data_IF_106602041150
#
_entry.id   IF_106602041150
#
_cell.length_a   1.000
_cell.length_b   1.000
_cell.length_c   1.000
_cell.angle_alpha   90.00
_cell.angle_beta   90.00
_cell.angle_gamma   90.00
#
_symmetry.space_group_name_H-M   'P 1'
#
loop_
_entity.id
_entity.type
_entity.pdbx_description
1 polymer ?
#
# COMPACT_ATOMS: atom_id res chain seq x y z
N UNK A 1 26.37 15.67 7.33
CA UNK A 1 27.09 16.26 8.31
C UNK A 1 28.26 17.14 7.74
N UNK A 2 29.58 16.40 7.38
CA UNK A 2 30.63 16.46 7.03
C UNK A 2 30.98 17.79 5.70
N UNK A 3 30.19 17.45 4.87
CA UNK A 3 29.87 18.35 3.81
C UNK A 3 29.51 19.28 3.86
N UNK A 4 27.93 19.35 4.82
CA UNK A 4 27.84 20.98 4.73
C UNK A 4 28.95 21.72 5.38
N UNK A 5 29.35 21.34 6.37
CA UNK A 5 30.61 22.17 7.09
C UNK A 5 31.64 22.78 5.93
N UNK A 6 31.88 21.56 5.22
CA UNK A 6 33.59 21.76 4.39
C UNK A 6 32.88 23.23 3.17
N UNK A 7 31.69 23.02 3.09
CA UNK A 7 30.86 24.00 2.39
C UNK A 7 30.73 25.23 2.84
N UNK A 8 30.86 25.60 3.96
CA UNK A 8 30.72 26.70 5.04
C UNK A 8 28.68 26.82 5.08
N UNK A 9 28.28 25.67 4.90
CA UNK A 9 26.96 26.36 5.10
C UNK A 9 26.58 25.79 6.55
N UNK A 10 25.89 27.08 7.00
CA UNK A 10 25.58 26.66 8.09
C UNK A 10 24.25 25.62 8.42
N UNK A 11 24.71 24.87 9.59
CA UNK A 11 23.44 23.95 9.89
C UNK A 11 22.90 23.72 11.47
N UNK A 12 21.53 23.37 11.66
CA UNK A 12 21.58 22.77 12.76
C UNK A 12 21.02 21.35 12.65
N UNK A 13 21.13 20.42 13.56
CA UNK A 13 20.54 19.37 13.40
C UNK A 13 19.50 18.61 14.79
N UNK A 14 18.34 18.19 13.97
CA UNK A 14 17.27 17.79 15.27
C UNK A 14 17.26 16.74 14.96
N UNK A 15 16.82 15.58 16.17
CA UNK A 15 16.74 14.52 16.10
C UNK A 15 15.26 13.90 16.83
N UNK A 16 15.00 12.74 16.63
CA UNK A 16 13.35 12.83 17.43
C UNK A 16 13.23 11.02 16.85
N UNK A 17 12.35 10.23 17.41
CA UNK A 17 12.25 8.96 17.62
C UNK A 17 10.52 8.95 16.69
N UNK A 18 11.08 8.17 15.55
CA UNK A 18 10.47 8.29 14.39
C UNK A 18 10.04 6.40 14.46
N UNK A 19 8.34 6.20 13.98
CA UNK A 19 8.03 4.79 14.11
C UNK A 19 8.17 4.95 11.90
N UNK A 20 8.87 3.99 11.92
CA UNK A 20 9.41 3.28 10.41
C UNK A 20 8.54 2.09 10.48
N UNK A 21 8.58 1.32 9.02
CA UNK A 21 7.81 0.79 8.92
C UNK A 21 8.99 0.37 7.40
N UNK A 22 9.39 -1.03 7.91
CA UNK A 22 10.34 -1.60 6.57
C UNK A 22 9.53 -3.06 5.83
N UNK A 23 9.43 -3.15 4.92
CA UNK A 23 8.53 -4.76 4.14
C UNK A 23 9.50 -5.19 4.48
N UNK A 24 8.71 -6.71 4.68
CA UNK A 24 9.72 -7.67 5.27
C UNK A 24 9.72 -8.67 3.82
N UNK A 25 8.96 -9.75 4.11
CA UNK A 25 8.81 -10.84 2.71
C UNK A 25 7.41 -10.71 2.49
N UNK A 26 7.01 -11.07 1.63
CA UNK A 26 5.68 -11.51 1.08
C UNK A 26 5.64 -12.74 -0.13
N UNK A 27 4.52 -13.45 0.18
CA UNK A 27 4.09 -14.03 -0.79
C UNK A 27 2.34 -14.44 -1.18
N UNK A 28 2.66 -14.38 -2.32
CA UNK A 28 1.30 -14.20 -3.59
C UNK A 28 1.03 -15.63 -4.23
N UNK A 29 -0.26 -16.63 -3.83
CA UNK A 29 -1.18 -18.07 -4.11
C UNK A 29 -1.99 -17.82 -4.93
N UNK A 30 -2.27 -18.55 -5.97
CA UNK A 30 -3.71 -17.71 -6.72
C UNK A 30 -4.03 -19.24 -6.83
N UNK A 31 -5.24 -19.83 -5.72
CA UNK A 31 -5.33 -21.06 -5.57
C UNK A 31 -6.24 -21.76 -6.32
N UNK A 32 -6.84 -20.90 -7.29
CA UNK A 32 -7.67 -21.76 -8.78
C UNK A 32 -7.64 -20.62 -9.61
N UNK A 33 -8.77 -20.73 -10.95
CA UNK A 33 -8.81 -22.29 -11.06
C UNK A 33 -7.49 -23.00 -11.84
N UNK A 34 -6.05 -22.24 -12.01
CA UNK A 34 -4.58 -23.00 -12.01
C UNK A 34 -3.83 -22.42 -11.37
N UNK A 35 -3.59 -23.30 -10.02
CA UNK A 35 -2.55 -22.82 -8.97
C UNK A 35 -1.29 -22.22 -9.49
N UNK A 36 -1.11 -21.22 -8.83
CA UNK A 36 0.44 -20.58 -9.32
C UNK A 36 0.72 -19.63 -8.31
N UNK A 37 2.07 -19.63 -7.73
CA UNK A 37 2.66 -18.28 -7.13
C UNK A 37 3.40 -16.97 -8.22
N UNK A 38 2.56 -16.11 -7.68
CA UNK A 38 3.58 -14.45 -8.18
C UNK A 38 4.75 -14.05 -7.58
N UNK A 39 5.58 -13.61 -8.25
CA UNK A 39 6.18 -13.13 -7.34
C UNK A 39 6.19 -11.55 -7.04
N UNK A 40 6.22 -11.46 -5.88
CA UNK A 40 5.64 -10.14 -5.52
C UNK A 40 6.61 -9.65 -3.84
N UNK A 41 6.64 -8.10 -3.83
CA UNK A 41 6.94 -7.43 -2.57
C UNK A 41 5.62 -6.97 -2.09
N UNK A 42 5.68 -6.58 -0.64
CA UNK A 42 5.09 -5.82 0.16
C UNK A 42 5.52 -4.43 0.17
N UNK A 43 4.52 -3.52 1.06
CA UNK A 43 5.19 -2.82 1.06
C UNK A 43 4.99 -1.56 2.63
N UNK A 44 5.80 -0.52 3.08
CA UNK A 44 6.07 -0.06 4.29
C UNK A 44 4.76 0.48 4.61
N UNK A 45 4.53 0.53 5.71
CA UNK A 45 3.17 0.13 6.33
C UNK A 45 1.88 -0.45 5.84
N UNK A 46 2.17 -1.79 5.16
CA UNK A 46 1.16 -2.58 5.08
C UNK A 46 0.96 -3.56 6.12
N UNK A 47 0.13 -3.76 6.16
CA UNK A 47 -0.59 -4.73 7.46
C UNK A 47 -0.04 -6.15 7.17
N UNK A 48 0.81 -6.39 8.19
CA UNK A 48 1.18 -7.67 7.97
C UNK A 48 -0.19 -9.17 8.34
N UNK A 49 -0.12 -9.99 7.53
CA UNK A 49 -1.14 -11.47 7.51
C UNK A 49 -1.23 -12.28 9.16
N UNK A 50 -2.47 -12.67 9.11
CA UNK A 50 -2.24 -14.03 10.27
C UNK A 50 -1.28 -15.04 9.73
N UNK A 51 -0.65 -15.64 10.40
CA UNK A 51 0.50 -16.76 10.06
C UNK A 51 -0.13 -17.95 8.85
N UNK A 52 -1.21 -18.16 8.79
CA UNK A 52 -2.23 -18.69 7.97
C UNK A 52 -2.09 -18.07 6.80
N UNK A 53 -1.71 -17.48 6.77
CA UNK A 53 -2.08 -15.67 5.51
C UNK A 53 -3.69 -15.44 5.33
N UNK A 54 -4.16 -14.96 4.30
CA UNK A 54 -5.63 -14.34 3.78
C UNK A 54 -6.08 -15.10 2.97
N UNK A 55 -6.73 -15.36 2.46
CA UNK A 55 -7.17 -16.51 1.18
C UNK A 55 -8.72 -15.92 1.46
N UNK A 56 -8.81 -15.26 0.04
CA UNK A 56 -10.23 -14.13 -0.37
C UNK A 56 -10.30 -14.26 -1.87
N UNK A 57 -11.70 -14.40 -2.44
CA UNK A 57 -11.78 -14.21 -3.74
C UNK A 57 -11.20 -13.16 -4.59
N UNK A 58 -10.59 -12.93 -5.41
CA UNK A 58 -10.17 -11.95 -6.34
C UNK A 58 -10.96 -11.39 -7.00
N UNK A 59 -11.13 -9.57 -7.50
CA UNK A 59 -12.36 -9.17 -7.66
C UNK A 59 -11.52 -7.97 -8.39
N UNK A 60 -11.21 -8.17 -9.97
CA UNK A 60 -10.62 -7.02 -10.79
C UNK A 60 -11.18 -5.33 -10.56
N UNK A 61 -10.53 -4.70 -10.38
CA UNK A 61 -10.93 -3.35 -10.57
C UNK A 61 -10.17 -2.29 -11.51
N UNK A 62 -11.35 -2.10 -12.40
CA UNK A 62 -11.23 -1.69 -13.88
C UNK A 62 -10.75 -0.25 -13.96
N UNK A 63 -10.21 0.40 -12.66
CA UNK A 63 -9.48 1.67 -12.74
C UNK A 63 -7.98 1.76 -12.62
N UNK A 64 -7.47 2.94 -12.92
CA UNK A 64 -6.19 3.27 -12.79
C UNK A 64 -5.91 4.12 -12.35
N UNK A 65 -5.25 4.48 -10.79
CA UNK A 65 -4.53 6.00 -10.33
C UNK A 65 -4.25 6.74 -11.31
N UNK A 66 -3.46 6.39 -12.32
CA UNK A 66 -2.83 7.41 -12.78
C UNK A 66 -4.10 8.56 -13.92
N UNK A 67 -5.08 7.89 -13.36
CA UNK A 67 -5.96 9.52 -13.50
C UNK A 67 -6.41 10.37 -12.86
N UNK A 68 -5.29 11.31 -12.65
CA UNK A 68 -4.53 12.07 -11.81
C UNK A 68 -5.76 13.23 -11.12
N UNK A 69 -7.12 13.21 -10.78
CA UNK A 69 -8.36 13.64 -10.52
C UNK A 69 -9.40 12.92 -9.51
N UNK A 70 -9.31 11.40 -9.23
CA UNK A 70 -9.91 10.96 -8.21
C UNK A 70 -9.52 11.68 -6.88
N UNK A 71 -10.25 12.67 -6.39
CA UNK A 71 -10.87 12.79 -5.13
C UNK A 71 -11.03 11.67 -4.44
N UNK A 72 -10.67 11.08 -2.96
CA UNK A 72 -10.77 9.90 -2.17
C UNK A 72 -12.35 9.48 -2.17
N UNK A 73 -13.12 10.06 -2.31
CA UNK A 73 -14.22 10.05 -2.82
C UNK A 73 -14.60 9.39 -3.86
N UNK A 74 -14.28 9.20 -5.00
CA UNK A 74 -14.50 8.85 -6.63
C UNK A 74 -13.93 7.02 -6.44
N UNK A 75 -12.91 7.06 -5.58
CA UNK A 75 -12.17 5.46 -5.84
C UNK A 75 -12.52 4.69 -5.00
N UNK A 76 -12.95 4.96 -3.65
CA UNK A 76 -14.07 3.71 -2.77
C UNK A 76 -15.18 3.90 -3.28
N UNK A 77 -16.15 5.03 -3.98
CA UNK A 77 -17.01 4.35 -5.20
C UNK A 77 -16.93 3.27 -6.19
N UNK A 78 -15.93 3.37 -6.75
CA UNK A 78 -15.85 2.78 -7.75
C UNK A 78 -14.67 1.40 -7.22
N UNK A 79 -14.52 1.21 -6.18
CA UNK A 79 -14.27 -0.15 -5.05
C UNK A 79 -15.45 -0.93 -5.03
N UNK A 80 -16.61 -0.06 -4.29
CA UNK A 80 -17.71 -0.45 -4.35
C UNK A 80 -18.51 -0.84 -5.42
N UNK A 81 -18.44 -0.80 -6.39
CA UNK A 81 -19.21 -0.90 -7.57
C UNK A 81 -18.46 -2.10 -7.90
N UNK A 82 -17.51 -2.52 -8.05
CA UNK A 82 -17.52 -4.41 -8.20
C UNK A 82 -17.71 -5.24 -7.06
N UNK A 83 -18.06 -4.02 -5.92
CA UNK A 83 -18.37 -5.44 -4.94
C UNK A 83 -16.93 -5.98 -4.17
N UNK A 84 -16.21 -5.40 -3.43
CA UNK A 84 -14.95 -5.43 -3.24
C UNK A 84 -14.93 -5.64 -1.51
N UNK A 85 -16.31 -5.61 -0.99
CA UNK A 85 -16.21 -6.07 0.65
C UNK A 85 -16.00 -7.28 0.62
N UNK A 86 -15.19 -7.42 1.28
CA UNK A 86 -14.51 -9.10 2.07
C UNK A 86 -13.86 -9.90 0.97
N UNK A 87 -13.21 -8.83 0.07
CA UNK A 87 -12.43 -9.39 -0.98
C UNK A 87 -10.98 -8.87 -1.28
N UNK A 88 -10.11 -9.51 -1.91
CA UNK A 88 -8.88 -9.37 -2.21
C UNK A 88 -9.16 -8.30 -3.50
N UNK A 89 -8.10 -7.27 -3.46
CA UNK A 89 -8.42 -6.40 -4.98
C UNK A 89 -7.46 -6.88 -6.10
N UNK A 90 -7.44 -6.76 -6.97
CA UNK A 90 -6.49 -6.76 -8.31
C UNK A 90 -7.00 -5.14 -9.09
N UNK A 91 -5.58 -4.71 -9.26
CA UNK A 91 -5.84 -3.29 -10.14
C UNK A 91 -4.17 -3.15 -11.32
N UNK A 92 -3.88 -2.20 -11.79
CA UNK A 92 -3.46 -1.81 -12.25
C UNK A 92 -2.70 -0.18 -11.55
N UNK A 93 -1.65 -0.20 -11.61
CA UNK A 93 -0.82 1.01 -10.65
C UNK A 93 0.06 0.60 -9.59
N UNK A 94 0.52 1.72 -9.03
CA UNK A 94 1.29 1.26 -7.51
C UNK A 94 0.45 1.15 -6.57
N UNK A 95 1.04 0.61 -5.21
CA UNK A 95 0.60 0.74 -4.03
C UNK A 95 0.88 2.11 -3.47
N UNK A 96 0.23 3.43 -3.80
CA UNK A 96 -0.08 4.68 -3.34
C UNK A 96 -1.21 4.29 -2.10
N UNK A 97 -0.61 5.63 -1.19
CA UNK A 97 -1.64 5.81 -0.20
C UNK A 97 -3.34 5.89 0.00
N UNK A 98 -3.34 7.04 -1.19
CA UNK A 98 -4.50 7.20 -1.15
C UNK A 98 -5.51 5.70 -2.08
N UNK A 99 -4.50 4.94 -2.89
CA UNK A 99 -5.69 3.78 -3.57
C UNK A 99 -5.19 2.71 -2.20
N UNK A 100 -4.33 2.27 -1.88
CA UNK A 100 -5.18 1.25 -0.39
C UNK A 100 -5.58 1.68 0.60
N UNK A 101 -5.91 3.14 1.07
CA UNK A 101 -6.91 3.81 1.43
C UNK A 101 -8.07 3.50 1.47
N UNK A 102 -8.22 4.03 0.30
CA UNK A 102 -9.72 3.78 -0.52
C UNK A 102 -10.14 2.29 -0.30
N UNK A 103 -9.30 1.14 -0.60
CA UNK A 103 -9.41 -0.31 -0.87
C UNK A 103 -10.13 -0.73 0.53
N UNK A 104 -9.52 -0.14 2.12
CA UNK A 104 -9.51 -0.27 3.21
C UNK A 104 -11.30 0.31 3.37
N UNK A 105 -11.44 1.47 3.26
CA UNK A 105 -12.78 2.36 3.28
C UNK A 105 -13.82 1.38 2.40
N UNK A 106 -13.37 0.61 1.21
CA UNK A 106 -15.00 -0.22 0.48
C UNK A 106 -14.70 -1.58 0.97
N UNK A 107 -14.06 -1.87 2.15
CA UNK A 107 -14.31 -3.01 2.87
C UNK A 107 -13.20 -4.28 1.85
N UNK A 108 -12.62 -4.14 1.40
CA UNK A 108 -11.31 -4.68 0.89
C UNK A 108 -10.66 -5.13 1.91
N UNK A 109 -9.86 -6.88 2.06
CA UNK A 109 -9.40 -7.51 2.97
C UNK A 109 -7.85 -7.81 2.55
N UNK A 110 -7.58 -7.36 1.74
CA UNK A 110 -5.97 -7.49 0.78
C UNK A 110 -6.32 -6.79 -0.64
N UNK A 111 -5.05 -6.28 -1.40
CA UNK A 111 -4.69 -5.69 -2.21
C UNK A 111 -3.95 -6.25 -3.36
N UNK A 112 -3.73 -6.43 -4.55
CA UNK A 112 -2.51 -6.78 -5.31
C UNK A 112 -2.65 -5.45 -6.32
N UNK A 113 -1.31 -5.03 -6.27
CA UNK A 113 -0.54 -4.33 -7.88
C UNK A 113 0.04 -4.93 -9.03
N UNK A 114 -0.68 -4.32 -10.15
CA UNK A 114 -0.05 -5.07 -11.42
C UNK A 114 1.46 -3.33 -10.99
N UNK A 115 2.16 -3.64 -10.64
CA UNK A 115 2.93 -2.55 -11.77
C UNK A 115 3.16 -2.94 -13.33
N UNK A 116 3.21 -2.26 -13.85
CA UNK A 116 2.83 -2.25 -15.50
C UNK A 116 3.89 -2.59 -16.26
N UNK A 117 5.34 -2.64 -15.66
CA UNK A 117 6.72 -2.80 -16.15
C UNK A 117 7.56 -4.17 -15.79
N UNK A 118 8.70 -4.44 -15.78
CA UNK A 118 9.56 -5.51 -15.49
C UNK A 118 10.12 -5.54 -14.26
N UNK A 119 9.46 -4.38 -13.30
CA UNK A 119 9.74 -4.61 -12.12
C UNK A 119 9.25 -3.96 -10.92
N UNK A 120 9.21 -4.93 -9.81
CA UNK A 120 8.06 -4.35 -8.50
C UNK A 120 8.58 -3.14 -8.00
N UNK A 121 7.49 -2.15 -7.91
CA UNK A 121 7.62 -0.72 -7.11
C UNK A 121 7.36 -0.95 -5.27
N UNK A 122 8.45 -0.85 -4.95
CA UNK A 122 8.21 -0.30 -3.47
C UNK A 122 8.01 1.17 -2.71
N UNK A 123 6.91 1.31 -2.43
CA UNK A 123 6.01 2.41 -1.68
C UNK A 123 5.86 2.20 -0.29
N UNK A 124 5.90 3.61 0.14
CA UNK A 124 4.97 3.57 1.20
C UNK A 124 3.28 4.10 1.26
N UNK A 125 2.57 2.63 1.85
CA UNK A 125 1.03 2.90 1.72
C UNK A 125 0.55 3.82 2.95
N UNK A 126 1.16 4.50 3.97
CA UNK A 126 0.20 5.46 4.77
C UNK A 126 -0.19 6.27 4.22
N UNK A 127 -1.19 7.26 4.55
CA UNK A 127 -1.53 8.68 4.45
C UNK A 127 -1.04 9.37 5.34
N UNK A 128 -0.25 8.86 6.55
CA UNK A 128 0.28 10.22 7.51
C UNK A 128 1.45 10.19 6.69
N UNK A 129 2.13 11.33 6.79
CA UNK A 129 3.50 12.12 6.34
C UNK A 129 4.32 12.45 7.83
N UNK A 130 5.31 11.68 7.98
CA UNK A 130 6.04 11.92 9.51
C UNK A 130 5.75 10.75 10.23
N UNK A 131 6.28 10.90 11.35
CA UNK A 131 5.59 10.13 12.52
C UNK A 131 4.18 9.97 12.98
N UNK A 132 3.58 9.00 12.85
CA UNK A 132 2.18 9.35 13.02
C UNK A 132 2.36 9.91 15.16
N UNK A 133 1.10 10.57 15.37
CA UNK A 133 0.63 11.06 16.37
C UNK A 133 -0.34 10.29 17.17
N UNK A 134 -1.14 10.08 18.37
CA UNK A 134 -2.68 9.39 18.80
C UNK A 134 -3.38 9.22 17.71
N UNK A 135 -3.82 10.74 17.34
CA UNK A 135 -4.82 11.11 16.53
C UNK A 135 -5.23 10.63 15.39
N UNK A 136 -3.41 10.31 14.84
CA UNK A 136 -3.33 10.29 13.34
C UNK A 136 -3.09 8.85 12.62
N UNK A 137 -3.10 7.86 13.99
CA UNK A 137 -2.79 6.18 13.92
C UNK A 137 -3.78 5.44 13.42
N UNK A 138 -5.27 5.98 13.45
CA UNK A 138 -5.98 5.51 12.69
C UNK A 138 -5.72 5.51 11.51
N UNK A 139 -4.79 6.75 10.56
CA UNK A 139 -4.66 6.46 9.69
C UNK A 139 -3.78 5.93 8.84
N UNK A 140 -2.83 4.71 9.79
CA UNK A 140 -2.19 3.71 8.94
C UNK A 140 -3.23 2.60 8.70
N UNK A 141 -2.79 2.18 7.81
CA UNK A 141 -3.72 1.41 6.72
C UNK A 141 -3.60 0.00 7.78
N UNK A 142 -5.02 -0.85 7.69
CA UNK A 142 -5.32 -1.75 8.54
C UNK A 142 -5.88 -2.92 7.80
N UNK A 143 -5.20 -3.12 6.07
CA UNK A 143 -5.12 -3.65 5.04
C UNK A 143 -3.46 -3.79 4.76
N UNK A 144 -3.57 -5.07 4.35
CA UNK A 144 -2.44 -5.46 3.08
C UNK A 144 -2.70 -5.42 1.99
N UNK A 145 -1.27 -5.15 1.53
CA UNK A 145 -1.05 -4.56 0.35
C UNK A 145 0.12 -5.52 -0.67
N UNK A 146 0.27 -6.15 -1.69
CA UNK A 146 1.44 -6.64 -2.29
C UNK A 146 1.52 -5.97 -3.62
N UNK A 147 2.52 -5.92 -4.48
CA UNK A 147 2.71 -5.75 -6.06
C UNK A 147 3.53 -6.85 -6.48
#
# INVERSE_FOLDING_TARGET
RVKLGEYGVRYETYEFDSLISHPKEATLKVSSPTPMEVECITHAFSKSTPEEGIEAELVYVPVSPSSLFTCLGDLVDEYRKVGVEGKATLMFGVASPAVVWAAQQAGAVAQVHICGGDVLHEMIVTTVWGTPTPESAERIPDVTAVS
#
